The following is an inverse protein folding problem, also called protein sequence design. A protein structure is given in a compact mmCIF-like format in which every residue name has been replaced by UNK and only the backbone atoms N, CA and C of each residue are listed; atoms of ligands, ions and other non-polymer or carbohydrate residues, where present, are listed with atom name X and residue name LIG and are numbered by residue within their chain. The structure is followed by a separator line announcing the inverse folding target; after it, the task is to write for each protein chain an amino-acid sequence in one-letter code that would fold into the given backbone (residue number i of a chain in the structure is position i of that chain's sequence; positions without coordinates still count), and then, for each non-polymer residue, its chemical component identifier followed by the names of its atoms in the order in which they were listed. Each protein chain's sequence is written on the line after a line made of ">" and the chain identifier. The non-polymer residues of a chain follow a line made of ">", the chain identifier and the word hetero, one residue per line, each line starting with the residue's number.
data_IF_282148349985
#
_entry.id   IF_282148349985
#
_cell.length_a   1.000
_cell.length_b   1.000
_cell.length_c   1.000
_cell.angle_alpha   90.00
_cell.angle_beta   90.00
_cell.angle_gamma   90.00
#
_symmetry.space_group_name_H-M   'P 1'
#
loop_
_entity.id
_entity.type
_entity.pdbx_description
1 polymer ?
#
# COMPACT_ATOMS: atom_id res chain seq x y z
N UNK A 1 20.79 -20.30 8.41
CA UNK A 1 19.48 -19.60 7.69
C UNK A 1 19.59 -17.98 7.92
N UNK A 2 20.04 -17.38 6.63
CA UNK A 2 20.32 -15.83 6.83
C UNK A 2 19.27 -15.01 7.06
N UNK A 3 19.95 -14.28 8.29
CA UNK A 3 19.11 -13.21 9.29
C UNK A 3 19.37 -12.00 8.35
N UNK A 4 19.11 -11.78 7.20
CA UNK A 4 19.37 -10.17 6.51
C UNK A 4 18.12 -9.91 5.89
N UNK A 5 16.47 -10.49 6.02
CA UNK A 5 15.17 -9.53 5.74
C UNK A 5 15.07 -8.15 6.10
N UNK A 6 14.88 -6.99 5.92
CA UNK A 6 14.48 -5.57 6.14
C UNK A 6 12.56 -6.48 6.76
N UNK A 7 12.35 -5.23 7.89
CA UNK A 7 11.14 -5.51 7.69
C UNK A 7 10.47 -4.37 7.19
N UNK A 8 9.20 -5.10 7.06
CA UNK A 8 8.22 -5.02 5.82
C UNK A 8 7.55 -3.03 6.62
N UNK A 9 7.33 -2.08 6.02
CA UNK A 9 6.72 -0.79 6.31
C UNK A 9 5.54 -1.14 6.61
N UNK A 10 4.41 -0.18 6.72
CA UNK A 10 3.10 0.00 7.30
C UNK A 10 2.32 0.05 5.88
N UNK A 11 3.20 0.60 4.72
CA UNK A 11 2.19 0.63 3.44
C UNK A 11 2.60 -1.01 2.67
N UNK A 12 3.55 -1.77 2.66
CA UNK A 12 3.95 -2.84 2.31
C UNK A 12 2.49 -3.88 3.08
N UNK A 13 3.17 -3.79 4.25
CA UNK A 13 2.09 -4.79 5.05
C UNK A 13 0.84 -4.63 4.83
N UNK A 14 0.24 -3.75 4.72
CA UNK A 14 -1.63 -3.04 4.15
C UNK A 14 -1.94 -3.71 2.92
N UNK A 15 -1.00 -3.39 1.47
CA UNK A 15 -0.78 -3.49 0.29
C UNK A 15 -0.36 -5.10 -0.43
N UNK A 16 -0.15 -5.74 0.67
CA UNK A 16 0.82 -7.09 0.55
C UNK A 16 1.54 -7.34 -0.38
N UNK A 17 2.61 -6.74 -0.33
CA UNK A 17 3.26 -6.16 -1.13
C UNK A 17 3.88 -7.91 -1.72
N UNK A 18 4.43 -8.34 -0.92
CA UNK A 18 4.87 -9.84 -2.17
C UNK A 18 3.39 -10.42 -2.10
N UNK A 19 2.99 -10.70 -2.55
CA UNK A 19 1.48 -11.37 -3.22
C UNK A 19 1.64 -10.87 -4.27
N UNK A 20 2.25 -11.61 -5.43
CA UNK A 20 2.15 -11.17 -6.80
C UNK A 20 2.41 -12.39 -7.30
N UNK A 21 1.19 -13.71 -7.30
CA UNK A 21 1.68 -14.76 -8.19
C UNK A 21 1.15 -14.79 -9.50
N UNK A 22 1.51 -13.81 -10.14
CA UNK A 22 1.77 -13.88 -11.77
C UNK A 22 2.91 -13.12 -12.44
N UNK A 23 3.74 -13.13 -11.26
CA UNK A 23 5.18 -12.25 -11.79
C UNK A 23 4.90 -10.79 -12.65
N UNK A 24 3.78 -10.11 -12.75
CA UNK A 24 3.13 -8.96 -12.81
C UNK A 24 4.38 -7.82 -12.56
N UNK A 25 4.94 -7.17 -13.44
CA UNK A 25 5.38 -5.66 -13.04
C UNK A 25 4.62 -5.03 -12.82
N UNK A 26 3.96 -4.79 -13.54
CA UNK A 26 2.42 -3.74 -13.02
C UNK A 26 1.84 -3.40 -11.98
N UNK A 27 1.52 -4.78 -11.49
CA UNK A 27 1.01 -5.58 -10.36
C UNK A 27 2.01 -4.63 -9.04
N UNK A 28 3.60 -5.04 -9.10
CA UNK A 28 4.44 -4.58 -8.57
C UNK A 28 4.24 -2.91 -8.13
N UNK A 29 4.45 -3.02 -9.30
CA UNK A 29 4.68 -0.99 -9.24
C UNK A 29 3.35 -0.41 -8.82
N UNK A 30 2.00 -0.73 -8.70
CA UNK A 30 0.47 -0.28 -8.71
C UNK A 30 0.71 -0.51 -6.92
N UNK A 31 1.44 -1.85 -6.11
CA UNK A 31 1.77 -1.99 -5.13
C UNK A 31 2.43 -1.06 -4.66
N UNK A 32 3.95 -1.15 -5.07
CA UNK A 32 4.61 0.13 -4.73
C UNK A 32 3.94 1.44 -4.59
N UNK A 33 3.78 2.11 -5.45
CA UNK A 33 2.62 3.48 -5.34
C UNK A 33 1.69 3.42 -4.63
N UNK A 34 1.22 2.80 -4.20
CA UNK A 34 0.18 2.50 -2.67
C UNK A 34 0.92 2.30 -1.63
N UNK A 35 1.90 1.35 -1.11
CA UNK A 35 2.74 1.45 -0.10
C UNK A 35 3.57 2.64 0.53
N UNK A 36 4.02 2.96 -0.50
CA UNK A 36 4.67 4.90 -0.31
C UNK A 36 3.92 5.57 0.22
N UNK A 37 2.54 5.54 -0.84
CA UNK A 37 1.60 6.73 -0.19
C UNK A 37 1.07 6.29 1.59
N UNK A 38 0.91 5.18 1.53
CA UNK A 38 0.40 4.71 2.94
C UNK A 38 1.69 5.45 3.93
N UNK A 39 2.63 5.23 3.87
CA UNK A 39 3.84 5.17 4.46
C UNK A 39 4.27 6.48 4.28
N UNK A 40 3.85 7.34 3.49
CA UNK A 40 3.80 8.75 3.80
C UNK A 40 2.79 9.37 4.53
N UNK A 41 1.19 9.03 4.21
CA UNK A 41 0.66 9.49 5.11
C UNK A 41 0.74 8.95 6.61
N UNK A 42 1.30 7.88 6.49
CA UNK A 42 1.28 7.63 8.35
C UNK A 42 2.75 8.56 8.60
N UNK A 43 3.48 8.85 8.09
CA UNK A 43 4.90 9.96 8.66
C UNK A 43 4.02 10.91 8.33
N UNK A 44 3.50 11.92 7.59
CA UNK A 44 3.35 13.45 7.91
C UNK A 44 2.38 14.00 8.89
N UNK A 45 1.29 12.70 8.65
CA UNK A 45 0.25 12.60 10.06
C UNK A 45 0.57 12.50 11.49
N UNK A 46 1.85 11.80 12.28
CA UNK A 46 2.30 11.22 13.11
C UNK A 46 2.22 12.07 14.04
N UNK A 47 2.52 12.93 14.25
CA UNK A 47 2.93 13.88 15.43
C UNK A 47 1.45 14.75 15.66
N UNK A 48 0.81 14.55 14.68
CA UNK A 48 -0.06 15.69 14.96
C UNK A 48 -0.89 15.96 16.08
N UNK A 49 -1.56 17.09 16.66
CA UNK A 49 -2.20 17.08 17.99
C UNK A 49 -3.58 17.44 18.14
N UNK A 50 -4.25 17.39 16.62
CA UNK A 50 -5.49 17.50 16.48
C UNK A 50 -5.95 16.15 16.23
N UNK A 51 -7.09 16.27 16.84
CA UNK A 51 -7.50 14.85 16.97
C UNK A 51 -8.60 13.92 15.54
N UNK A 52 -8.75 15.23 14.65
CA UNK A 52 -9.17 14.46 13.40
C UNK A 52 -8.29 13.94 12.24
N UNK A 53 -6.80 14.79 12.52
CA UNK A 53 -6.34 13.59 11.53
C UNK A 53 -5.85 12.45 11.69
N UNK A 54 -5.65 11.62 12.69
CA UNK A 54 -5.36 10.42 13.14
C UNK A 54 -6.80 10.04 11.74
N UNK A 55 -8.13 10.19 12.53
CA UNK A 55 -9.13 9.97 11.48
C UNK A 55 -9.39 9.87 10.04
N UNK A 56 -8.43 11.32 9.49
CA UNK A 56 -8.99 11.99 8.24
C UNK A 56 -7.02 10.86 7.85
N UNK A 57 -5.90 10.60 7.86
CA UNK A 57 -4.91 9.48 8.13
C UNK A 57 -5.63 7.93 7.61
N UNK A 58 -6.37 7.49 8.42
CA UNK A 58 -7.15 6.32 8.55
C UNK A 58 -8.18 5.93 7.11
N UNK A 59 -8.71 7.22 6.80
CA UNK A 59 -9.41 7.27 5.88
C UNK A 59 -8.56 6.86 4.83
N UNK A 60 -7.52 7.83 4.45
CA UNK A 60 -6.91 8.19 2.63
C UNK A 60 -6.08 6.55 3.34
N UNK A 61 -5.24 6.19 3.86
CA UNK A 61 -5.01 5.31 4.13
C UNK A 61 -5.31 3.97 3.56
N UNK A 62 -6.72 3.59 3.83
CA UNK A 62 -7.80 2.71 3.90
C UNK A 62 -8.64 3.42 2.37
N UNK A 63 -8.51 4.11 1.55
CA UNK A 63 -8.63 4.09 0.42
C UNK A 63 -7.82 3.96 -0.70
N UNK A 64 -6.16 3.97 -0.44
CA UNK A 64 -4.98 3.72 -0.85
C UNK A 64 -5.15 2.24 -1.22
N UNK A 65 -5.44 1.21 0.05
CA UNK A 65 -5.33 0.09 -0.24
C UNK A 65 -6.75 -0.58 -1.13
N UNK A 66 -7.85 -0.21 -1.22
CA UNK A 66 -8.89 -0.07 -1.79
C UNK A 66 -8.69 0.20 -3.22
N UNK A 67 -7.76 1.40 -4.00
CA UNK A 67 -7.40 1.86 -4.93
C UNK A 67 -6.19 0.46 -5.64
N UNK A 68 -5.62 0.36 -4.90
CA UNK A 68 -4.77 -0.51 -5.26
C UNK A 68 -5.41 -1.82 -5.44
N UNK A 69 -6.14 -2.46 -4.65
CA UNK A 69 -6.67 -3.65 -4.76
C UNK A 69 -7.51 -3.79 -6.62
N UNK A 70 -8.77 -2.52 -6.47
CA UNK A 70 -9.25 -2.17 -7.76
C UNK A 70 -8.23 -2.08 -8.69
N UNK A 71 -6.81 -1.26 -8.98
CA UNK A 71 -6.09 -1.30 -10.23
C UNK A 71 -5.27 -2.63 -10.25
N UNK A 72 -5.00 -3.48 -9.43
CA UNK A 72 -4.60 -5.09 -9.40
C UNK A 72 -5.97 -5.96 -10.13
N UNK A 73 -7.05 -5.56 -9.80
CA UNK A 73 -8.14 -6.43 -10.60
C UNK A 73 -8.31 -5.92 -12.22
N UNK A 74 -8.33 -4.64 -12.16
CA UNK A 74 -8.14 -4.00 -13.97
C UNK A 74 -6.99 -4.40 -14.85
N UNK A 75 -5.95 -4.87 -14.03
CA UNK A 75 -4.64 -5.23 -14.80
C UNK A 75 -4.60 -6.59 -14.88
N UNK A 76 -5.57 -7.34 -14.04
CA UNK A 76 -5.79 -8.89 -14.23
C UNK A 76 -6.75 -9.55 -14.75
N UNK A 77 -8.04 -8.13 -15.36
CA UNK A 77 -8.92 -8.53 -16.26
C UNK A 77 -8.85 -9.13 -17.78
N UNK A 78 -9.51 -10.24 -17.57
CA UNK A 78 -9.05 -10.32 -19.50
C UNK A 78 -9.34 -9.36 -19.98
N UNK A 79 -8.42 -9.16 -21.28
CA UNK A 79 -8.90 -8.18 -22.36
C UNK A 79 -9.71 -9.25 -22.84
N UNK A 80 -10.94 -8.05 -23.73
CA UNK A 80 -12.16 -8.47 -24.77
C UNK A 80 -11.47 -8.57 -25.75
#
# INVERSE_FOLDING_TARGET
>A
MSDNERPLTLGEKRVRINFNVTENNDIDRLKILAANFIDEVARVTRDSKDIEVPRLAALAMTKAEEAAMWAVKAVTAPSA
#
